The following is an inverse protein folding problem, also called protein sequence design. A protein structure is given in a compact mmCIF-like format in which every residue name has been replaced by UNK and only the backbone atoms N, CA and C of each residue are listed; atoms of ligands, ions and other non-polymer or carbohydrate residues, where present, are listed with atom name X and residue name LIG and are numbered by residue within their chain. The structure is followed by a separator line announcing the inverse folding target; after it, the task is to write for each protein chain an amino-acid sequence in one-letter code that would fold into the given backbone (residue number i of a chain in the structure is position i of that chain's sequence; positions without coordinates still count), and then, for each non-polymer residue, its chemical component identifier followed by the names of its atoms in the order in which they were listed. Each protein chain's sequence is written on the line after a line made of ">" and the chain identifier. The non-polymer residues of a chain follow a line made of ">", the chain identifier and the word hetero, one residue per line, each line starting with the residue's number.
data_IF_844333129914
#
_entry.id   IF_844333129914
#
_cell.length_a   1.000
_cell.length_b   1.000
_cell.length_c   1.000
_cell.angle_alpha   90.00
_cell.angle_beta   90.00
_cell.angle_gamma   90.00
#
_symmetry.space_group_name_H-M   'P 1'
#
loop_
_entity.id
_entity.type
_entity.pdbx_description
1 polymer ?
#
# COMPACT_ATOMS: atom_id res chain seq x y z
N UNK A 1 13.02 -11.45 10.53
CA UNK A 1 14.12 -10.87 10.52
C UNK A 1 15.34 -10.94 9.31
N UNK A 2 16.12 -11.41 9.02
CA UNK A 2 17.51 -12.03 8.34
C UNK A 2 16.50 -11.55 6.60
N UNK A 3 15.19 -12.41 6.51
CA UNK A 3 14.37 -12.54 5.24
C UNK A 3 14.28 -11.71 4.82
N UNK A 4 13.57 -10.89 5.21
CA UNK A 4 13.26 -9.38 5.23
C UNK A 4 14.22 -8.53 4.24
N UNK A 5 15.26 -8.58 5.10
CA UNK A 5 16.71 -7.95 4.89
C UNK A 5 17.16 -8.04 3.40
N UNK A 6 17.19 -9.73 3.11
CA UNK A 6 17.96 -9.84 1.98
C UNK A 6 17.01 -9.79 0.83
N UNK A 7 15.00 -9.97 0.77
CA UNK A 7 14.31 -9.49 -0.16
C UNK A 7 14.12 -7.61 -0.32
N UNK A 8 14.92 -7.07 0.82
CA UNK A 8 14.50 -5.72 0.40
C UNK A 8 15.84 -5.17 -0.26
N UNK A 9 17.33 -6.13 -0.70
CA UNK A 9 18.29 -5.69 -1.11
C UNK A 9 18.07 -6.39 -2.87
N UNK A 10 17.21 -6.77 -3.25
CA UNK A 10 17.24 -7.28 -4.96
C UNK A 10 16.93 -6.11 -5.42
N UNK A 11 17.38 -6.21 -6.75
CA UNK A 11 17.58 -5.49 -7.93
C UNK A 11 16.02 -5.10 -8.24
N UNK A 12 15.00 -6.12 -8.07
CA UNK A 12 13.64 -6.15 -8.71
C UNK A 12 13.14 -5.18 -7.55
N UNK A 13 13.50 -5.06 -5.73
CA UNK A 13 12.85 -3.71 -4.91
C UNK A 13 13.56 -2.59 -5.01
N UNK A 14 14.46 -2.37 -5.62
CA UNK A 14 15.26 -1.23 -6.18
C UNK A 14 14.27 -0.57 -7.36
N UNK A 15 14.39 -1.48 -8.37
CA UNK A 15 13.09 -1.22 -9.41
C UNK A 15 12.08 -0.70 -9.70
N UNK A 16 11.08 -1.59 -8.67
CA UNK A 16 10.05 -1.08 -8.18
C UNK A 16 9.89 0.09 -7.17
N UNK A 17 10.65 0.00 -6.29
CA UNK A 17 11.05 1.43 -5.62
C UNK A 17 10.82 3.08 -6.66
N UNK A 18 11.83 2.88 -7.36
CA UNK A 18 12.17 3.43 -8.60
C UNK A 18 10.46 4.31 -9.43
N UNK A 19 9.86 2.82 -9.83
CA UNK A 19 8.47 2.94 -10.82
C UNK A 19 7.89 3.79 -9.95
N UNK A 20 7.65 3.33 -8.49
CA UNK A 20 6.41 3.85 -7.18
C UNK A 20 6.31 5.05 -7.05
N UNK A 21 7.88 5.49 -7.01
CA UNK A 21 8.05 7.12 -6.76
C UNK A 21 7.53 7.88 -7.24
N UNK A 22 6.97 8.14 -8.55
CA UNK A 22 5.46 9.14 -9.02
C UNK A 22 4.57 8.96 -8.18
N UNK A 23 4.07 7.78 -8.35
CA UNK A 23 3.18 7.32 -7.53
C UNK A 23 2.76 7.80 -6.58
N UNK A 24 3.90 7.43 -5.41
CA UNK A 24 3.72 8.14 -4.03
C UNK A 24 3.78 9.55 -4.06
N UNK A 25 4.79 10.50 -5.20
CA UNK A 25 4.65 11.73 -4.72
C UNK A 25 2.82 12.06 -5.11
N UNK A 26 2.57 11.52 -6.06
CA UNK A 26 0.89 12.00 -6.51
C UNK A 26 -0.05 11.50 -5.49
N UNK A 27 -0.03 10.08 -4.38
CA UNK A 27 -0.91 10.02 -3.84
C UNK A 27 -0.37 10.53 -2.67
N UNK A 28 0.51 10.98 -1.72
CA UNK A 28 1.17 11.30 -0.80
C UNK A 28 2.20 12.68 -1.05
N UNK A 29 1.16 13.70 -1.34
CA UNK A 29 1.78 15.44 -1.76
C UNK A 29 2.78 16.01 0.17
N UNK A 30 1.52 15.02 1.33
CA UNK A 30 1.95 15.82 2.07
C UNK A 30 3.48 15.56 3.00
N UNK A 31 3.84 14.10 2.24
CA UNK A 31 5.17 13.66 2.79
C UNK A 31 6.59 14.03 1.99
N UNK A 32 6.34 14.62 0.62
CA UNK A 32 7.06 14.80 -0.25
C UNK A 32 8.60 15.23 0.03
N UNK A 33 8.58 15.97 1.22
CA UNK A 33 10.09 16.03 1.72
C UNK A 33 11.02 14.81 3.04
N UNK A 34 9.79 13.80 3.15
CA UNK A 34 10.17 12.99 4.18
C UNK A 34 10.38 11.96 2.95
N UNK A 35 11.79 11.75 2.88
CA UNK A 35 12.87 10.52 2.25
C UNK A 35 12.35 9.04 2.93
N UNK A 36 12.07 9.01 4.11
CA UNK A 36 11.90 8.02 5.06
C UNK A 36 10.68 7.64 4.75
N UNK A 37 9.42 8.21 5.43
CA UNK A 37 8.47 7.88 5.03
C UNK A 37 8.20 7.55 3.48
N UNK A 38 8.86 7.95 2.39
CA UNK A 38 8.47 7.73 1.12
C UNK A 38 8.75 6.37 1.16
N UNK A 39 9.87 5.64 1.75
CA UNK A 39 10.67 4.04 1.38
C UNK A 39 10.34 3.77 2.10
N UNK A 40 9.58 3.76 3.41
CA UNK A 40 8.78 2.86 4.11
C UNK A 40 7.13 2.73 3.15
N UNK A 41 6.82 3.40 2.56
CA UNK A 41 5.40 3.48 2.01
C UNK A 41 5.98 2.52 0.47
N UNK A 42 6.73 3.15 0.40
CA UNK A 42 7.18 2.48 -0.71
C UNK A 42 7.90 0.71 -0.77
N UNK A 43 8.40 0.07 0.44
CA UNK A 43 8.30 -0.88 0.31
C UNK A 43 7.15 -1.95 1.02
N UNK A 44 6.23 -1.22 1.64
CA UNK A 44 4.51 -1.72 1.90
C UNK A 44 4.20 -1.59 0.76
N UNK A 45 4.12 -0.94 0.21
CA UNK A 45 3.36 -0.79 -1.27
C UNK A 45 3.54 -2.29 -2.55
N UNK A 46 4.88 -2.45 -1.96
CA UNK A 46 5.82 -3.53 -2.87
C UNK A 46 5.71 -4.32 -3.04
N UNK A 47 5.56 -5.00 -1.05
CA UNK A 47 4.83 -6.29 -0.24
C UNK A 47 3.82 -6.66 -0.83
N UNK A 48 2.90 -5.51 -0.91
CA UNK A 48 1.39 -5.65 -1.10
C UNK A 48 1.36 -6.57 -2.36
N UNK A 49 1.68 -5.79 -3.68
CA UNK A 49 2.19 -6.02 -5.34
C UNK A 49 2.44 -7.55 -5.15
N UNK A 50 3.51 -7.89 -4.59
CA UNK A 50 4.09 -8.84 -4.64
C UNK A 50 3.26 -10.32 -3.79
N UNK A 51 1.92 -10.27 -3.24
CA UNK A 51 1.61 -11.09 -2.32
C UNK A 51 2.36 -11.47 -1.40
N UNK A 52 2.94 -10.52 -0.80
CA UNK A 52 3.86 -11.10 0.86
C UNK A 52 2.90 -10.24 1.64
N UNK A 53 1.64 -10.60 2.24
CA UNK A 53 0.63 -10.14 3.03
C UNK A 53 1.74 -10.28 4.17
N UNK A 54 2.47 -11.55 4.68
CA UNK A 54 2.94 -11.21 6.19
C UNK A 54 4.15 -10.38 6.16
N UNK A 55 4.71 -10.24 4.98
CA UNK A 55 5.79 -8.76 5.00
C UNK A 55 5.73 -7.86 5.40
N UNK A 56 4.12 -7.46 4.10
CA UNK A 56 3.56 -6.14 4.05
C UNK A 56 3.22 -5.67 5.41
N UNK A 57 2.64 -6.39 6.80
CA UNK A 57 2.00 -5.62 7.84
C UNK A 57 2.61 -4.90 8.44
N UNK A 58 4.43 -5.20 9.07
CA UNK A 58 5.29 -5.10 9.51
C UNK A 58 5.72 -3.39 9.03
N UNK A 59 6.19 -4.13 7.37
CA UNK A 59 6.26 -2.72 6.54
C UNK A 59 5.39 -1.40 6.79
N UNK A 60 4.24 -1.87 6.77
CA UNK A 60 2.95 -0.82 6.78
C UNK A 60 2.75 0.15 8.35
N UNK A 61 2.95 -0.89 9.29
CA UNK A 61 2.90 -0.24 10.73
C UNK A 61 4.38 0.39 11.18
N UNK A 62 5.44 -0.17 10.28
CA UNK A 62 6.51 0.62 10.42
C UNK A 62 6.43 2.06 9.25
N UNK A 63 5.40 2.43 8.44
CA UNK A 63 5.44 3.55 7.26
C UNK A 63 3.96 4.33 8.61
N UNK A 64 3.52 3.94 8.94
CA UNK A 64 2.26 4.59 9.93
C UNK A 64 3.11 5.15 11.22
N UNK A 65 4.04 4.12 11.73
CA UNK A 65 4.64 5.19 12.85
C UNK A 65 5.57 6.41 12.51
N UNK A 66 6.37 6.56 10.94
CA UNK A 66 6.80 7.11 10.72
C UNK A 66 5.74 8.09 10.71
N UNK A 67 4.77 8.19 9.82
CA UNK A 67 3.88 9.29 9.71
C UNK A 67 3.02 9.97 10.57
N UNK A 68 3.07 9.12 11.73
CA UNK A 68 2.61 9.55 13.28
C UNK A 68 3.61 10.34 14.05
N UNK A 69 4.74 10.27 13.66
CA UNK A 69 5.42 11.95 14.43
C UNK A 69 5.78 12.27 13.58
N UNK A 70 5.37 12.52 11.91
CA UNK A 70 5.53 14.06 11.29
C UNK A 70 3.94 14.75 11.64
N UNK A 71 2.42 13.93 12.43
CA UNK A 71 1.23 14.33 12.08
C UNK A 71 1.39 15.48 13.72
N UNK A 72 0.99 16.14 13.32
CA UNK A 72 0.56 17.65 13.89
C UNK A 72 -0.62 17.45 15.25
N UNK A 73 -1.34 16.71 14.49
CA UNK A 73 -2.42 16.32 15.34
C UNK A 73 -2.50 14.67 15.91
N UNK A 74 -2.00 14.23 17.09
CA UNK A 74 -1.56 13.56 17.93
C UNK A 74 -2.99 12.34 17.76
N UNK A 75 -4.16 12.72 18.12
CA UNK A 75 -5.56 12.08 18.23
C UNK A 75 -6.46 12.04 16.82
N UNK A 76 -5.53 12.79 15.66
CA UNK A 76 -6.53 12.24 14.37
C UNK A 76 -5.25 11.64 13.48
N UNK A 77 -6.16 10.88 12.32
CA UNK A 77 -5.40 10.61 11.05
C UNK A 77 -4.61 11.59 10.15
N UNK A 78 -3.74 11.91 9.81
CA UNK A 78 -3.32 12.88 8.62
C UNK A 78 -3.75 12.03 7.15
N UNK A 79 -4.14 12.98 6.36
CA UNK A 79 -4.04 12.58 5.23
C UNK A 79 -3.45 11.34 4.67
N UNK A 80 -1.99 11.70 5.17
CA UNK A 80 -1.28 10.23 4.58
C UNK A 80 -1.31 8.93 5.03
N UNK A 81 -1.78 8.88 6.62
CA UNK A 81 -1.77 7.85 6.87
C UNK A 81 -3.69 7.38 6.63
N UNK A 82 -4.33 8.05 6.14
CA UNK A 82 -6.07 7.67 5.67
C UNK A 82 -5.37 6.64 4.05
N UNK A 83 -4.60 7.88 3.40
CA UNK A 83 -4.54 7.10 2.04
C UNK A 83 -3.60 5.98 2.36
N UNK A 84 -2.82 5.52 2.99
CA UNK A 84 -2.04 4.59 3.16
C UNK A 84 -2.69 3.26 3.82
N UNK A 85 -3.96 3.80 5.09
CA UNK A 85 -4.95 2.64 5.42
C UNK A 85 -5.72 2.30 3.99
N UNK A 86 -6.14 3.05 3.21
CA UNK A 86 -7.35 2.75 1.65
C UNK A 86 -6.61 1.71 1.06
N UNK A 87 -4.76 2.29 0.59
CA UNK A 87 -4.22 1.71 -0.05
C UNK A 87 -3.81 0.10 0.53
N UNK A 88 -3.72 0.02 1.46
CA UNK A 88 -3.37 -1.37 2.10
C UNK A 88 -4.77 -2.37 2.43
N UNK A 89 -5.97 -1.79 2.22
CA UNK A 89 -7.01 -2.34 2.36
C UNK A 89 -7.78 -2.50 0.75
N UNK A 90 -7.20 -1.91 -0.41
CA UNK A 90 -7.64 -2.28 -1.15
C UNK A 90 -6.62 -3.39 -1.97
N UNK A 91 -5.34 -3.60 -1.18
CA UNK A 91 -4.54 -4.79 -1.36
C UNK A 91 -4.46 -5.24 -2.89
N UNK A 92 -3.95 -4.28 -4.20
CA UNK A 92 -3.29 -4.57 -5.11
C UNK A 92 -2.61 -5.68 -5.49
N UNK A 93 -2.34 -7.02 -5.63
CA UNK A 93 -1.42 -7.70 -5.72
C UNK A 93 -1.74 -8.49 -7.54
N UNK A 94 -0.21 -8.40 -7.78
CA UNK A 94 0.02 -9.56 -8.77
C UNK A 94 -0.58 -10.61 -8.96
N UNK A 95 -0.02 -11.45 -7.87
CA UNK A 95 0.07 -12.89 -7.34
C UNK A 95 -0.66 -12.85 -6.31
N UNK A 96 -2.25 -12.97 -6.08
CA UNK A 96 -2.35 -13.47 -4.77
C UNK A 96 -2.52 -14.83 -4.39
N UNK A 97 -0.97 -15.29 -3.78
CA UNK A 97 -0.43 -16.18 -3.25
C UNK A 97 -1.07 -17.22 -2.29
N UNK A 98 -1.79 -16.04 -1.11
CA UNK A 98 -2.60 -17.17 -0.25
C UNK A 98 -3.95 -17.47 -0.08
N UNK A 99 -4.41 -16.87 -1.24
CA UNK A 99 -5.69 -17.34 -1.95
C UNK A 99 -5.24 -18.85 -2.99
N UNK A 100 -4.60 -18.44 -3.92
CA UNK A 100 -3.72 -19.83 -4.59
C UNK A 100 -3.54 -20.98 -3.69
N UNK A 101 -2.65 -20.62 -2.67
CA UNK A 101 -2.35 -21.82 -1.57
C UNK A 101 -3.56 -22.46 -0.65
N UNK A 102 -4.57 -21.57 -0.49
CA UNK A 102 -5.69 -22.06 -0.09
C UNK A 102 -6.86 -22.75 -0.96
N UNK A 103 -6.72 -22.67 -2.11
CA UNK A 103 -7.32 -23.18 -3.00
C UNK A 103 -6.74 -24.19 -3.35
N UNK A 104 -4.85 -23.87 -4.04
CA UNK A 104 -4.30 -25.97 -3.98
C UNK A 104 -4.37 -26.38 -3.02
N UNK A 105 -4.30 -26.46 -1.44
CA UNK A 105 -4.66 -27.18 -0.52
C UNK A 105 -5.85 -27.68 -0.30
N UNK A 106 -7.15 -27.29 -0.64
CA UNK A 106 -8.28 -27.69 -0.47
C UNK A 106 -8.89 -28.56 -2.39
N UNK A 107 -7.66 -28.81 -2.82
CA UNK A 107 -7.55 -29.65 -3.81
C UNK A 107 -8.66 -29.19 -5.35
N UNK A 108 -8.65 -27.77 -5.71
CA UNK A 108 -9.14 -27.23 -6.40
C UNK A 108 -8.53 -27.48 -7.89
N UNK A 109 -9.08 -27.99 -9.01
CA UNK A 109 -8.68 -28.13 -10.17
C UNK A 109 -7.91 -27.26 -10.83
N UNK A 110 -8.01 -25.53 -10.74
CA UNK A 110 -7.33 -24.69 -11.39
C UNK A 110 -7.41 -23.85 -10.09
N UNK A 111 -6.03 -23.98 -9.24
CA UNK A 111 -5.66 -22.99 -8.06
C UNK A 111 -5.94 -21.36 -8.67
N UNK A 112 -5.07 -21.11 -9.85
CA UNK A 112 -4.81 -19.83 -10.39
C UNK A 112 -5.80 -19.47 -11.12
N UNK A 113 -7.16 -19.99 -11.63
CA UNK A 113 -8.04 -19.08 -12.37
C UNK A 113 -8.59 -17.78 -11.25
N UNK A 114 -8.31 -17.87 -10.06
CA UNK A 114 -8.70 -16.45 -9.30
C UNK A 114 -7.93 -15.40 -9.86
N UNK A 115 -6.80 -15.48 -10.31
CA UNK A 115 -5.72 -14.12 -10.35
C UNK A 115 -6.40 -13.20 -11.57
N UNK A 116 -6.85 -13.47 -12.21
CA UNK A 116 -7.78 -12.24 -13.18
C UNK A 116 -9.11 -11.58 -12.39
N UNK A 117 -9.63 -12.26 -11.55
CA UNK A 117 -11.03 -11.94 -11.11
C UNK A 117 -10.17 -10.62 -10.05
N UNK A 118 -9.45 -11.14 -9.47
CA UNK A 118 -8.78 -11.01 -8.47
C UNK A 118 -8.14 -9.12 -8.75
N UNK A 119 -7.52 -9.30 -10.01
CA UNK A 119 -7.21 -8.15 -10.16
C UNK A 119 -8.27 -7.23 -10.62
N UNK A 120 -9.50 -7.69 -11.46
CA UNK A 120 -10.62 -6.86 -11.24
C UNK A 120 -11.13 -5.98 -10.32
N UNK A 121 -11.15 -6.63 -8.95
CA UNK A 121 -11.77 -6.75 -8.10
C UNK A 121 -10.63 -5.61 -7.38
N UNK A 122 -9.39 -5.67 -6.76
CA UNK A 122 -8.51 -4.83 -6.63
C UNK A 122 -8.14 -3.35 -7.49
N UNK A 123 -8.29 -3.75 -8.97
CA UNK A 123 -7.89 -2.64 -9.63
C UNK A 123 -9.19 -1.25 -9.09
N UNK A 124 -10.48 -1.91 -9.09
CA UNK A 124 -11.66 -1.53 -9.00
C UNK A 124 -11.87 -0.61 -7.06
N UNK A 125 -11.36 -1.79 -7.04
CA UNK A 125 -11.40 -1.27 -5.31
C UNK A 125 -10.34 -0.12 -5.06
N UNK A 126 -9.03 0.03 -5.93
CA UNK A 126 -8.08 0.97 -5.43
C UNK A 126 -8.35 2.09 -6.23
N UNK A 127 -8.79 2.09 -7.04
CA UNK A 127 -9.10 3.45 -7.75
C UNK A 127 -10.66 4.05 -7.41
N UNK A 128 -11.72 3.32 -6.75
CA UNK A 128 -13.01 3.59 -6.01
C UNK A 128 -12.14 4.63 -4.92
N UNK A 129 -11.50 3.49 -3.81
CA UNK A 129 -10.81 4.12 -2.41
C UNK A 129 -9.96 5.53 -2.45
N UNK A 130 -9.15 5.67 -3.28
CA UNK A 130 -8.24 6.26 -3.67
C UNK A 130 -9.10 7.81 -4.47
N UNK A 131 -9.87 7.48 -5.39
CA UNK A 131 -10.61 8.83 -5.38
C UNK A 131 -11.65 9.49 -4.80
N UNK A 132 -12.09 8.89 -3.98
CA UNK A 132 -13.19 9.22 -2.85
C UNK A 132 -12.39 9.57 -1.73
N UNK A 133 -11.56 8.79 -1.21
CA UNK A 133 -10.35 10.00 -0.36
C UNK A 133 -9.90 11.04 -0.53
N UNK A 134 -9.37 11.21 -1.57
CA UNK A 134 -9.11 12.48 -2.23
C UNK A 134 -9.92 13.47 -2.51
N UNK A 135 -11.27 12.90 -2.60
CA UNK A 135 -12.13 14.11 -2.46
C UNK A 135 -12.98 14.45 -1.70
N UNK A 136 -12.78 13.45 -0.33
CA UNK A 136 -12.74 13.69 1.63
C UNK A 136 -11.87 14.39 1.70
N UNK A 137 -10.64 14.28 1.43
CA UNK A 137 -9.11 14.98 1.53
C UNK A 137 -9.58 16.60 0.54
N UNK A 138 -9.88 16.50 -0.08
CA UNK A 138 -10.33 18.10 -1.14
C UNK A 138 -11.36 19.07 -0.32
N UNK A 139 -12.34 18.01 0.15
CA UNK A 139 -13.59 18.69 0.47
C UNK A 139 -13.16 18.89 2.47
N UNK A 140 -12.43 18.61 3.11
CA UNK A 140 -12.22 18.94 4.09
C UNK A 140 -11.39 20.62 4.22
N UNK A 141 -10.56 20.18 2.84
CA UNK A 141 -8.90 21.10 3.57
C UNK A 141 -10.18 22.17 2.46
N UNK A 142 -11.30 22.47 2.02
CA UNK A 142 -11.71 23.61 1.97
C UNK A 142 -12.61 24.09 2.65
N UNK A 143 -13.34 23.51 3.81
CA UNK A 143 -14.24 23.77 5.04
C UNK A 143 -13.18 24.54 5.83
N UNK A 144 -11.93 23.98 6.17
CA UNK A 144 -10.68 24.32 7.03
C UNK A 144 -10.55 25.44 6.93
N UNK A 145 -10.70 26.30 5.75
CA UNK A 145 -10.57 27.48 5.15
C UNK A 145 -11.73 28.77 5.05
N UNK A 146 -12.73 28.48 5.92
CA UNK A 146 -14.24 29.22 5.26
C UNK A 146 -14.53 29.61 7.23
#
# INVERSE_FOLDING_TARGET
>A
MATIRLATNTNIMKMMNKLLKPVIKFLFPEIKNNQKAQNEISMNMVANILGLGNAATPLGLKAMETLQKDNKHKNELSNSMIMLIVLNTASIQIIPTTIIAIRSSLHSENPTAIIFPVWIATICAAITGITVTKLLINYSKKREKL
#
